data_IF_148119975980
#
_entry.id   IF_148119975980
#
_cell.length_a   1.000
_cell.length_b   1.000
_cell.length_c   1.000
_cell.angle_alpha   90.00
_cell.angle_beta   90.00
_cell.angle_gamma   90.00
#
_symmetry.space_group_name_H-M   'P 1'
#
loop_
_entity.id
_entity.type
_entity.pdbx_description
1 polymer ?
#
# COMPACT_ATOMS: atom_id res chain seq x y z
N UNK A 1 -17.00 -18.04 -15.82
CA UNK A 1 -18.45 -17.83 -16.67
C UNK A 1 -18.32 -16.23 -17.69
N UNK A 2 -18.59 -16.87 -18.96
CA UNK A 2 -18.99 -14.94 -19.75
C UNK A 2 -20.26 -14.79 -19.24
N UNK A 3 -20.42 -13.40 -18.81
CA UNK A 3 -21.99 -12.92 -18.86
C UNK A 3 -22.56 -13.08 -20.07
N UNK A 4 -23.14 -12.76 -20.41
CA UNK A 4 -23.74 -12.60 -22.13
C UNK A 4 -25.32 -11.77 -21.81
N UNK A 5 -25.44 -10.40 -22.98
CA UNK A 5 -26.52 -9.93 -22.98
C UNK A 5 -28.05 -10.46 -23.84
N UNK A 6 -28.96 -9.93 -23.79
CA UNK A 6 -30.41 -10.41 -24.60
C UNK A 6 -29.85 -10.66 -26.51
N UNK A 7 -28.72 -10.03 -26.84
CA UNK A 7 -28.54 -9.65 -28.27
C UNK A 7 -27.39 -10.59 -28.40
N UNK A 8 -27.00 -11.47 -26.85
CA UNK A 8 -25.89 -12.55 -27.68
C UNK A 8 -24.39 -12.03 -27.26
N UNK A 9 -24.32 -11.12 -26.85
CA UNK A 9 -23.01 -10.48 -26.98
C UNK A 9 -22.67 -10.68 -25.57
N UNK A 10 -21.02 -11.08 -25.24
CA UNK A 10 -20.22 -11.07 -23.96
C UNK A 10 -19.92 -9.48 -23.55
N UNK A 11 -20.80 -9.65 -21.96
CA UNK A 11 -20.55 -8.34 -21.36
C UNK A 11 -18.79 -8.42 -21.29
N UNK A 12 -17.97 -7.41 -21.08
CA UNK A 12 -16.84 -7.25 -20.07
C UNK A 12 -17.32 -7.53 -19.10
N UNK A 13 -16.63 -8.66 -18.79
CA UNK A 13 -16.25 -8.56 -17.63
C UNK A 13 -14.71 -8.65 -16.67
N UNK A 14 -14.88 -7.96 -15.77
CA UNK A 14 -13.56 -7.29 -14.90
C UNK A 14 -12.23 -8.17 -15.28
N UNK A 15 -11.81 -7.12 -16.42
CA UNK A 15 -10.05 -8.26 -17.53
C UNK A 15 -9.40 -7.84 -15.94
N UNK A 16 -8.15 -8.58 -15.60
CA UNK A 16 -7.40 -8.34 -14.96
C UNK A 16 -6.81 -8.22 -15.73
N UNK A 17 -5.70 -7.05 -15.52
CA UNK A 17 -4.70 -6.47 -16.32
C UNK A 17 -3.08 -7.33 -16.25
N UNK A 18 -2.64 -7.46 -17.47
CA UNK A 18 -1.74 -7.94 -16.97
C UNK A 18 -0.56 -7.79 -16.76
N UNK A 19 0.50 -8.24 -16.22
CA UNK A 19 1.64 -7.54 -15.16
C UNK A 19 2.38 -6.74 -15.36
N UNK A 20 2.33 -6.80 -17.52
CA UNK A 20 3.47 -5.52 -18.04
C UNK A 20 2.02 -4.29 -17.84
N UNK A 21 1.50 -4.33 -18.47
CA UNK A 21 0.05 -2.85 -18.10
C UNK A 21 -0.13 -2.65 -16.86
N UNK A 22 0.49 -3.59 -15.57
CA UNK A 22 0.13 -2.71 -14.28
C UNK A 22 1.58 -1.95 -14.18
N UNK A 23 2.49 -2.61 -14.35
CA UNK A 23 3.92 -1.86 -14.32
C UNK A 23 3.86 -0.86 -15.25
N UNK A 24 3.11 -0.26 -16.53
CA UNK A 24 3.10 0.57 -16.97
C UNK A 24 2.71 1.62 -16.67
N UNK A 25 1.26 1.48 -15.83
CA UNK A 25 0.40 2.26 -15.41
C UNK A 25 1.47 3.03 -14.17
N UNK A 26 2.02 2.13 -13.32
CA UNK A 26 2.47 2.38 -11.80
C UNK A 26 3.76 3.02 -12.15
N UNK A 27 4.33 2.85 -13.67
CA UNK A 27 5.40 3.94 -13.57
C UNK A 27 5.29 5.18 -14.06
N UNK A 28 3.49 5.76 -14.62
CA UNK A 28 3.41 6.53 -15.18
C UNK A 28 2.78 7.32 -13.97
N UNK A 29 1.86 7.34 -12.76
CA UNK A 29 1.77 7.37 -11.72
C UNK A 29 2.68 7.85 -10.52
N UNK A 30 3.87 7.29 -10.48
CA UNK A 30 4.42 7.50 -9.86
C UNK A 30 5.54 8.84 -9.93
N UNK A 31 5.79 9.33 -8.44
CA UNK A 31 6.87 11.04 -8.45
C UNK A 31 6.05 11.85 -8.45
N UNK A 32 6.80 13.00 -9.39
CA UNK A 32 6.09 13.88 -10.16
C UNK A 32 5.47 13.38 -10.77
N UNK A 33 5.38 12.39 -11.53
CA UNK A 33 4.05 12.38 -12.42
C UNK A 33 2.98 11.80 -11.75
N UNK A 34 2.52 11.85 -10.73
CA UNK A 34 1.93 11.70 -10.22
C UNK A 34 0.62 13.16 -9.68
N UNK A 35 -0.65 13.26 -10.06
CA UNK A 35 -1.18 14.18 -9.84
C UNK A 35 -1.77 14.90 -8.48
N UNK A 36 -1.23 13.82 -7.67
CA UNK A 36 -1.12 14.75 -6.14
C UNK A 36 -0.08 14.68 -5.81
N UNK A 37 1.44 14.76 -6.02
CA UNK A 37 2.33 15.00 -6.19
C UNK A 37 2.59 16.22 -5.56
N UNK A 38 3.15 16.63 -4.51
CA UNK A 38 3.63 17.81 -3.66
C UNK A 38 2.00 18.71 -3.12
N UNK A 39 1.02 17.54 -3.24
CA UNK A 39 -0.04 18.38 -2.76
C UNK A 39 -0.24 18.07 -1.64
N UNK A 40 -0.71 18.77 -0.21
CA UNK A 40 -1.04 18.75 1.25
C UNK A 40 -2.54 18.23 1.43
N UNK A 41 -2.80 17.43 2.03
CA UNK A 41 -4.27 16.83 2.50
C UNK A 41 -4.81 18.58 3.31
N UNK A 42 -6.08 18.57 3.31
CA UNK A 42 -6.38 19.51 4.32
C UNK A 42 -6.31 18.80 6.22
N UNK A 43 -6.79 19.78 6.66
CA UNK A 43 -6.52 19.44 8.27
C UNK A 43 -7.91 18.38 8.95
N UNK A 44 -8.38 18.74 7.87
CA UNK A 44 -9.79 17.83 8.65
C UNK A 44 -9.76 16.23 7.80
N UNK A 45 -9.41 16.34 6.52
CA UNK A 45 -8.74 14.92 6.41
C UNK A 45 -7.72 14.45 6.88
N UNK A 46 -6.69 14.76 7.43
CA UNK A 46 -6.10 14.34 8.26
C UNK A 46 -6.32 13.49 9.68
N UNK A 47 -7.50 14.89 10.18
CA UNK A 47 -8.05 14.20 11.54
C UNK A 47 -8.81 12.90 11.32
N UNK A 48 -9.99 12.53 9.85
CA UNK A 48 -10.23 11.56 9.88
C UNK A 48 -9.15 10.29 9.66
N UNK A 49 -8.52 10.37 8.75
CA UNK A 49 -7.51 9.51 8.75
C UNK A 49 -7.16 9.22 10.14
N UNK A 50 -6.74 9.83 10.93
CA UNK A 50 -5.89 9.85 12.14
C UNK A 50 -7.08 8.69 13.07
N UNK A 51 -8.19 9.53 13.00
CA UNK A 51 -8.96 8.94 13.82
C UNK A 51 -9.44 7.68 13.46
N UNK A 52 -9.77 7.54 12.39
CA UNK A 52 -9.97 6.22 11.21
C UNK A 52 -8.76 4.59 11.90
N UNK A 53 -7.73 5.39 11.69
CA UNK A 53 -6.49 4.46 11.94
C UNK A 53 -5.86 4.20 13.80
N UNK A 54 -6.49 4.61 14.85
CA UNK A 54 -6.41 4.35 16.15
C UNK A 54 -7.35 3.21 16.60
N UNK A 55 -7.16 2.85 18.06
CA UNK A 55 -7.19 2.25 18.59
C UNK A 55 -8.48 0.97 17.74
N UNK A 56 -9.76 0.69 18.04
CA UNK A 56 -9.90 -0.60 17.19
C UNK A 56 -10.44 -0.10 15.85
N UNK A 57 -10.02 0.93 15.31
CA UNK A 57 -9.91 1.64 13.56
C UNK A 57 -8.73 0.82 13.40
N UNK A 58 -7.67 0.86 13.82
CA UNK A 58 -6.22 0.42 13.45
C UNK A 58 -6.82 -1.27 12.94
N UNK A 59 -6.53 -1.43 11.52
CA UNK A 59 -6.21 -3.08 11.18
C UNK A 59 -5.74 -4.28 12.00
N UNK A 60 -4.88 -3.69 12.45
CA UNK A 60 -3.87 -4.40 13.87
C UNK A 60 -4.57 -4.30 15.32
N UNK A 61 -5.22 -3.77 15.46
CA UNK A 61 -5.43 -3.62 16.96
C UNK A 61 -6.05 -4.98 17.28
N UNK A 62 -5.09 -4.89 18.67
CA UNK A 62 -5.17 -6.26 19.12
C UNK A 62 -4.16 -7.51 18.81
N UNK A 63 -4.00 -7.59 17.55
CA UNK A 63 -3.12 -8.70 17.09
C UNK A 63 -1.50 -8.33 17.19
N UNK A 64 -1.04 -9.59 17.11
CA UNK A 64 0.32 -9.43 17.85
C UNK A 64 1.36 -10.28 16.54
N UNK A 65 2.49 -9.73 16.49
CA UNK A 65 3.20 -10.23 15.78
C UNK A 65 3.73 -11.22 15.75
N UNK A 66 4.08 -12.23 14.85
CA UNK A 66 4.72 -13.79 15.00
C UNK A 66 6.33 -13.96 15.67
N UNK A 67 6.35 -14.47 16.44
CA UNK A 67 7.83 -14.63 16.85
C UNK A 67 9.03 -14.14 15.77
N UNK A 68 8.84 -15.24 14.92
CA UNK A 68 9.70 -15.00 13.21
C UNK A 68 9.94 -13.42 12.90
N UNK A 69 8.47 -12.43 13.09
CA UNK A 69 8.68 -10.94 12.25
C UNK A 69 9.19 -10.18 13.87
N UNK A 70 8.96 -10.43 14.83
CA UNK A 70 9.67 -9.77 15.79
C UNK A 70 11.01 -10.27 15.20
N UNK A 71 11.84 -11.21 15.58
CA UNK A 71 13.18 -11.67 15.55
C UNK A 71 13.78 -10.67 14.16
N UNK A 72 12.79 -10.61 13.13
CA UNK A 72 13.53 -9.62 11.41
C UNK A 72 13.62 -8.37 12.10
N UNK A 73 11.94 -7.93 12.72
CA UNK A 73 12.69 -6.44 12.91
C UNK A 73 13.69 -6.38 14.22
N UNK A 74 14.18 -7.06 15.26
CA UNK A 74 15.29 -6.99 15.77
C UNK A 74 16.58 -7.01 15.16
N UNK A 75 16.67 -7.79 13.73
CA UNK A 75 18.15 -7.81 13.18
C UNK A 75 18.16 -6.44 12.28
N UNK A 76 17.10 -5.97 11.88
CA UNK A 76 16.94 -5.10 10.71
C UNK A 76 17.72 -3.73 11.65
N UNK A 77 17.32 -3.34 13.23
CA UNK A 77 17.63 -2.56 14.11
C UNK A 77 18.92 -2.61 14.22
N UNK A 78 19.64 -3.34 14.87
CA UNK A 78 20.88 -4.29 14.80
C UNK A 78 21.70 -3.83 13.80
N UNK A 79 21.35 -4.22 12.88
CA UNK A 79 22.25 -3.66 11.28
C UNK A 79 21.71 -2.42 11.04
N UNK A 80 21.18 -1.55 11.28
CA UNK A 80 21.31 0.00 11.26
C UNK A 80 22.52 0.85 12.28
N UNK A 81 22.06 0.08 13.50
CA UNK A 81 22.89 0.37 14.70
C UNK A 81 24.69 0.26 14.30
N UNK A 82 24.65 -0.97 13.41
CA UNK A 82 26.53 -1.53 13.50
C UNK A 82 26.63 -0.15 12.31
N UNK A 83 25.76 -0.06 11.26
CA UNK A 83 26.52 0.50 10.46
C UNK A 83 26.70 1.91 10.41
N UNK A 84 25.83 2.50 11.87
CA UNK A 84 26.19 3.86 12.09
C UNK A 84 27.09 4.21 12.92
N UNK A 85 27.31 3.00 13.63
CA UNK A 85 28.77 2.70 14.44
C UNK A 85 29.96 2.42 13.47
N UNK A 86 30.43 1.96 12.09
CA UNK A 86 31.35 1.91 11.41
C UNK A 86 31.74 3.34 11.06
N UNK A 87 30.74 4.02 10.71
CA UNK A 87 30.76 5.65 9.89
C UNK A 87 31.21 7.01 10.68
N UNK A 88 31.16 6.30 12.16
CA UNK A 88 31.79 7.29 13.42
C UNK A 88 33.00 6.89 14.29
#
# INVERSE_FOLDING_TARGET
MKYFNQKGETMATARKLSEATKRKISLAQRGTKNSMYGQRHSKDTLRKLSSNNRGKGNPMYGKRHSAAARRKMRLARLKFHDQNKRTA
#
